data_IF_028363344868
#
_entry.id   IF_028363344868
#
_cell.length_a   1.000
_cell.length_b   1.000
_cell.length_c   1.000
_cell.angle_alpha   90.00
_cell.angle_beta   90.00
_cell.angle_gamma   90.00
#
_symmetry.space_group_name_H-M   'P 1'
#
loop_
_entity.id
_entity.type
_entity.pdbx_description
1 polymer ?
#
# COMPACT_ATOMS: atom_id res chain seq x y z
N UNK A 1 -27.34 -52.14 70.21
CA UNK A 1 -27.05 -51.74 71.80
C UNK A 1 -25.78 -52.37 71.94
N UNK A 2 -24.26 -51.53 71.82
CA UNK A 2 -23.79 -50.17 72.81
C UNK A 2 -22.87 -49.57 71.97
N UNK A 3 -22.99 -48.85 71.95
CA UNK A 3 -22.91 -47.07 72.51
C UNK A 3 -21.73 -46.37 72.59
N UNK A 4 -21.52 -45.45 72.65
CA UNK A 4 -20.76 -43.98 73.17
C UNK A 4 -18.88 -43.87 72.98
N UNK A 5 -17.95 -42.93 72.64
CA UNK A 5 -18.87 -41.83 73.26
C UNK A 5 -18.64 -40.64 72.12
N UNK A 6 -19.74 -40.08 71.97
CA UNK A 6 -20.22 -38.50 72.54
C UNK A 6 -19.45 -37.10 72.22
N UNK A 7 -20.69 -35.91 71.52
CA UNK A 7 -20.38 -34.45 71.51
C UNK A 7 -19.00 -33.98 71.93
N UNK A 8 -18.61 -33.63 70.82
CA UNK A 8 -18.04 -32.54 71.27
C UNK A 8 -17.93 -30.71 70.78
N UNK A 9 -18.24 -30.55 71.49
CA UNK A 9 -18.59 -29.05 71.84
C UNK A 9 -17.45 -28.06 71.20
N UNK A 10 -17.37 -26.88 70.31
CA UNK A 10 -16.86 -25.52 71.10
C UNK A 10 -15.86 -24.97 70.14
N UNK A 11 -16.08 -23.91 68.86
CA UNK A 11 -15.90 -22.96 69.05
C UNK A 11 -14.39 -22.92 68.11
N UNK A 12 -14.30 -22.43 66.88
CA UNK A 12 -13.26 -21.28 66.46
C UNK A 12 -13.61 -21.45 64.73
N UNK A 13 -14.47 -20.45 64.27
CA UNK A 13 -14.19 -19.27 62.70
C UNK A 13 -14.22 -19.61 61.83
N UNK A 14 -15.09 -18.60 60.90
CA UNK A 14 -15.35 -18.49 59.11
C UNK A 14 -16.12 -19.56 58.48
N UNK A 15 -16.94 -19.38 57.64
CA UNK A 15 -17.27 -18.35 56.39
C UNK A 15 -18.77 -17.12 56.83
N UNK A 16 -18.73 -16.79 56.66
CA UNK A 16 -19.75 -15.71 56.18
C UNK A 16 -19.91 -15.61 54.55
N UNK A 17 -20.93 -15.24 54.05
CA UNK A 17 -21.02 -15.07 52.63
C UNK A 17 -22.17 -13.76 52.97
N UNK A 18 -21.76 -13.14 53.03
CA UNK A 18 -22.38 -11.77 52.54
C UNK A 18 -21.42 -11.47 51.70
N UNK A 19 -21.53 -11.11 50.02
CA UNK A 19 -20.81 -10.35 49.14
C UNK A 19 -21.63 -10.40 47.87
N UNK A 20 -22.65 -9.54 48.23
CA UNK A 20 -23.40 -9.44 46.43
C UNK A 20 -22.99 -7.61 46.36
N UNK A 21 -21.98 -7.62 47.06
CA UNK A 21 -21.88 -5.92 46.81
C UNK A 21 -20.48 -5.86 45.80
N UNK A 22 -20.54 -5.23 44.69
CA UNK A 22 -19.33 -5.28 43.79
C UNK A 22 -18.46 -3.56 43.44
N UNK A 23 -17.41 -3.19 43.13
CA UNK A 23 -16.90 -2.40 42.85
C UNK A 23 -16.50 -2.32 41.12
N UNK A 24 -16.15 -3.56 40.92
CA UNK A 24 -16.08 -3.41 39.58
C UNK A 24 -16.56 -4.80 38.89
N UNK A 25 -16.73 -4.90 37.67
CA UNK A 25 -17.20 -6.24 37.42
C UNK A 25 -16.47 -7.48 37.46
N UNK A 26 -14.97 -7.53 37.84
CA UNK A 26 -14.00 -8.38 38.32
C UNK A 26 -14.74 -9.08 39.50
N UNK A 27 -15.62 -8.12 40.20
CA UNK A 27 -16.16 -8.87 41.41
C UNK A 27 -17.36 -9.61 41.31
N UNK A 28 -17.68 -10.05 40.08
CA UNK A 28 -18.88 -10.78 40.09
C UNK A 28 -18.17 -11.69 39.30
N UNK A 29 -19.15 -12.75 39.40
CA UNK A 29 -18.42 -14.12 38.55
C UNK A 29 -19.04 -14.46 36.93
N UNK A 30 -19.35 -14.86 36.70
CA UNK A 30 -19.32 -15.39 35.15
C UNK A 30 -20.88 -15.14 34.64
N UNK A 31 -20.74 -13.77 33.47
CA UNK A 31 -22.06 -13.61 32.86
C UNK A 31 -22.63 -12.95 33.89
N UNK A 32 -22.12 -12.23 34.77
CA UNK A 32 -22.46 -11.07 35.48
C UNK A 32 -22.05 -10.19 35.59
N UNK A 33 -22.35 -8.48 36.15
CA UNK A 33 -21.57 -7.39 35.89
C UNK A 33 -21.69 -6.31 37.34
N UNK A 34 -21.19 -5.45 37.79
CA UNK A 34 -21.43 -4.66 38.62
C UNK A 34 -22.44 -3.49 38.26
N UNK A 35 -23.82 -3.40 38.49
CA UNK A 35 -24.88 -2.30 38.69
C UNK A 35 -23.91 -0.88 39.47
N UNK A 36 -23.89 -0.14 38.76
CA UNK A 36 -23.38 1.39 39.33
C UNK A 36 -23.84 2.25 39.40
N UNK A 37 -25.62 1.38 40.11
CA UNK A 37 -26.19 2.39 40.91
C UNK A 37 -26.50 1.34 42.02
N UNK A 38 -26.84 0.42 42.06
CA UNK A 38 -27.15 -0.71 43.42
C UNK A 38 -26.21 -1.22 44.57
N UNK A 39 -24.54 -0.99 43.16
CA UNK A 39 -23.42 -1.55 43.56
C UNK A 39 -23.56 -3.08 44.13
N UNK A 40 -24.05 -3.69 42.53
CA UNK A 40 -24.76 -5.33 43.28
C UNK A 40 -24.74 -6.09 41.53
N UNK A 41 -23.35 -7.28 41.98
CA UNK A 41 -23.86 -8.26 40.90
C UNK A 41 -25.28 -8.42 40.13
N UNK A 42 -25.64 -8.12 38.72
CA UNK A 42 -26.83 -8.11 37.82
C UNK A 42 -26.17 -9.11 36.55
N UNK A 43 -27.25 -9.41 35.93
CA UNK A 43 -27.09 -10.61 34.85
C UNK A 43 -26.37 -9.43 33.63
N UNK A 44 -25.22 -10.19 33.25
CA UNK A 44 -24.75 -9.25 31.82
C UNK A 44 -25.09 -9.81 30.43
N UNK A 45 -26.36 -9.52 30.36
CA UNK A 45 -27.07 -9.89 29.59
C UNK A 45 -26.83 -9.11 27.63
N UNK A 46 -26.77 -9.79 27.03
CA UNK A 46 -26.56 -9.20 25.42
C UNK A 46 -27.32 -9.76 24.78
N UNK A 47 -27.72 -9.06 23.26
CA UNK A 47 -28.02 -9.91 21.44
C UNK A 47 -27.06 -10.05 20.82
N UNK A 48 -26.36 -8.98 21.21
CA UNK A 48 -24.55 -9.75 20.12
C UNK A 48 -23.63 -8.99 20.90
N UNK A 49 -22.65 -9.40 20.14
CA UNK A 49 -20.53 -8.96 21.18
C UNK A 49 -20.93 -7.22 21.35
N UNK A 50 -21.52 -6.67 20.81
CA UNK A 50 -21.81 -5.14 20.45
C UNK A 50 -22.36 -4.57 22.12
N UNK A 51 -23.18 -5.61 22.75
CA UNK A 51 -23.59 -5.38 23.95
C UNK A 51 -22.82 -5.66 25.03
N UNK A 52 -21.86 -5.98 24.88
CA UNK A 52 -20.60 -6.53 25.73
C UNK A 52 -19.39 -5.45 25.90
N UNK A 53 -18.76 -5.38 27.35
CA UNK A 53 -17.65 -4.90 27.14
C UNK A 53 -16.43 -5.70 26.72
N UNK A 54 -15.39 -4.69 26.59
CA UNK A 54 -13.90 -5.40 25.72
C UNK A 54 -13.77 -6.63 26.41
N UNK A 55 -12.73 -7.21 25.85
CA UNK A 55 -12.70 -8.69 25.93
C UNK A 55 -13.65 -9.83 25.78
N UNK A 56 -15.08 -9.51 25.76
CA UNK A 56 -16.23 -10.15 25.80
C UNK A 56 -16.78 -10.62 24.41
N UNK A 57 -17.49 -11.34 24.36
CA UNK A 57 -18.40 -11.84 23.72
C UNK A 57 -19.61 -12.32 23.91
N UNK A 58 -20.81 -12.40 23.15
CA UNK A 58 -21.86 -12.63 23.64
C UNK A 58 -22.50 -13.95 23.37
N UNK A 59 -22.67 -14.97 24.48
CA UNK A 59 -22.90 -16.40 24.67
C UNK A 59 -24.39 -17.03 23.98
N UNK A 60 -24.36 -18.00 23.36
CA UNK A 60 -25.41 -18.36 23.24
C UNK A 60 -27.03 -18.86 24.01
N UNK A 61 -26.43 -18.11 25.04
CA UNK A 61 -27.14 -17.48 26.21
C UNK A 61 -28.26 -16.47 26.77
N UNK A 62 -27.57 -15.63 25.97
CA UNK A 62 -27.87 -13.91 26.25
C UNK A 62 -27.13 -13.17 27.14
N UNK A 63 -25.19 -14.05 27.38
CA UNK A 63 -24.68 -13.31 28.22
C UNK A 63 -23.71 -13.08 28.01
N UNK A 64 -23.03 -12.03 28.38
CA UNK A 64 -21.50 -11.74 28.12
C UNK A 64 -20.19 -12.64 28.74
N UNK A 65 -19.32 -13.64 28.56
CA UNK A 65 -18.49 -14.46 28.53
C UNK A 65 -17.18 -13.70 28.33
N UNK A 66 -16.42 -13.90 28.74
CA UNK A 66 -14.49 -13.78 28.46
C UNK A 66 -14.67 -14.58 26.60
N UNK A 67 -14.11 -13.37 26.11
CA UNK A 67 -13.86 -14.03 25.02
C UNK A 67 -13.57 -13.07 23.66
N UNK A 68 -13.34 -13.47 22.19
CA UNK A 68 -13.40 -12.83 21.24
C UNK A 68 -13.72 -12.99 20.46
N UNK A 69 -14.19 -12.70 19.33
CA UNK A 69 -14.33 -12.96 17.89
C UNK A 69 -13.75 -12.47 16.80
N UNK A 70 -13.27 -11.69 16.70
CA UNK A 70 -12.59 -10.36 16.12
C UNK A 70 -11.59 -9.12 17.10
N UNK A 71 -10.62 -8.73 16.23
CA UNK A 71 -9.81 -7.58 17.20
C UNK A 71 -10.41 -7.25 17.71
N UNK A 72 -11.25 -6.11 17.46
CA UNK A 72 -12.64 -5.00 17.79
C UNK A 72 -13.08 -5.45 19.09
N UNK A 73 -12.89 -6.86 20.08
CA UNK A 73 -13.82 -7.73 20.68
C UNK A 73 -12.85 -7.05 22.17
N UNK A 74 -11.27 -6.76 21.82
CA UNK A 74 -10.15 -7.02 22.07
C UNK A 74 -9.90 -5.33 23.16
N UNK A 75 -8.67 -5.32 24.24
CA UNK A 75 -8.62 -3.94 24.58
C UNK A 75 -7.32 -3.57 24.03
N UNK A 76 -6.67 -2.51 23.43
CA UNK A 76 -6.35 -1.56 22.68
C UNK A 76 -4.76 -2.13 23.10
N UNK A 77 -4.24 -2.86 21.60
CA UNK A 77 -3.11 -3.62 21.82
C UNK A 77 -3.22 -4.76 21.95
N UNK A 78 -4.74 -5.62 21.88
CA UNK A 78 -4.39 -7.29 21.73
C UNK A 78 -5.30 -7.72 20.40
N UNK A 79 -5.35 -8.76 19.88
CA UNK A 79 -5.93 -9.60 18.92
C UNK A 79 -6.46 -10.50 19.60
N UNK A 80 -7.51 -11.30 18.56
CA UNK A 80 -8.19 -12.69 18.78
C UNK A 80 -7.34 -13.57 18.36
N UNK A 81 -7.05 -14.09 19.36
CA UNK A 81 -6.15 -15.37 19.02
C UNK A 81 -6.93 -16.47 18.36
N UNK A 82 -6.36 -17.65 17.88
CA UNK A 82 -7.14 -18.59 17.71
C UNK A 82 -8.04 -19.25 18.40
N UNK A 83 -7.50 -19.48 20.05
CA UNK A 83 -8.31 -19.99 21.52
C UNK A 83 -9.31 -19.24 21.36
N UNK A 84 -9.88 -17.59 20.55
CA UNK A 84 -10.75 -17.08 20.84
C UNK A 84 -10.47 -16.22 22.32
N UNK A 85 -9.03 -16.15 22.30
CA UNK A 85 -9.04 -15.40 23.83
C UNK A 85 -8.17 -14.26 23.34
N UNK A 86 -8.28 -13.05 23.66
CA UNK A 86 -7.66 -11.41 23.36
C UNK A 86 -5.81 -11.95 24.41
N UNK A 87 -4.89 -12.04 23.51
CA UNK A 87 -3.42 -12.20 23.81
C UNK A 87 -2.87 -10.80 23.39
N UNK A 88 -1.55 -10.39 23.58
CA UNK A 88 -1.20 -9.58 23.07
C UNK A 88 0.36 -10.37 22.50
N UNK A 89 -0.03 -11.64 22.32
CA UNK A 89 0.74 -12.18 21.38
C UNK A 89 1.38 -11.83 19.83
N UNK A 90 1.93 -12.21 19.26
CA UNK A 90 2.01 -11.60 17.76
C UNK A 90 3.30 -12.12 16.75
N UNK A 91 3.14 -12.30 15.87
CA UNK A 91 4.21 -12.25 14.27
C UNK A 91 4.09 -11.17 13.21
N UNK A 92 3.35 -10.33 13.50
CA UNK A 92 2.95 -9.58 12.56
C UNK A 92 2.64 -8.39 12.94
N UNK A 93 2.39 -7.13 12.55
CA UNK A 93 2.11 -5.73 13.36
C UNK A 93 0.32 -5.62 12.50
N UNK A 94 -0.08 -6.23 11.92
CA UNK A 94 -1.29 -6.36 11.58
C UNK A 94 -2.05 -7.23 12.53
N UNK A 95 -1.15 -8.16 13.21
CA UNK A 95 -2.00 -8.92 14.07
C UNK A 95 -2.35 -8.35 15.98
N UNK A 96 -2.08 -6.77 15.71
CA UNK A 96 -1.85 -5.37 16.75
C UNK A 96 -3.09 -4.28 17.06
N UNK A 97 -3.71 -4.88 15.77
CA UNK A 97 -4.85 -3.58 15.48
C UNK A 97 -4.28 -2.29 15.65
N UNK A 98 -4.13 -1.38 16.72
CA UNK A 98 -3.32 0.21 16.03
C UNK A 98 -2.12 0.40 16.80
N UNK A 99 -1.21 -0.90 17.15
CA UNK A 99 -0.21 -1.32 17.73
C UNK A 99 0.67 -1.90 16.61
N UNK A 100 2.05 -2.38 17.23
CA UNK A 100 2.73 -3.27 16.75
C UNK A 100 3.53 -3.89 16.86
N UNK A 101 3.96 -5.11 16.44
CA UNK A 101 4.49 -6.44 17.20
C UNK A 101 6.00 -6.38 17.28
N UNK A 102 6.18 -6.55 18.39
CA UNK A 102 7.37 -6.02 19.70
C UNK A 102 8.16 -7.70 19.71
N UNK A 103 9.12 -8.35 19.87
CA UNK A 103 9.42 -9.66 20.55
C UNK A 103 8.42 -9.91 20.76
N UNK A 104 7.41 -11.00 19.95
CA UNK A 104 6.56 -11.67 19.86
C UNK A 104 5.36 -11.18 20.71
N UNK A 105 5.05 -9.54 21.37
CA UNK A 105 4.12 -8.77 21.87
C UNK A 105 3.89 -7.78 21.52
N UNK A 106 2.10 -7.41 21.16
CA UNK A 106 1.27 -6.13 20.99
C UNK A 106 2.05 -5.08 21.52
N UNK A 107 2.88 -3.99 21.43
CA UNK A 107 2.79 -2.98 22.40
C UNK A 107 2.68 -1.35 21.96
N UNK A 108 2.88 -0.24 22.75
CA UNK A 108 2.42 0.98 22.52
C UNK A 108 3.75 1.64 21.81
N UNK A 109 4.51 1.39 21.02
CA UNK A 109 5.44 2.75 20.28
C UNK A 109 5.19 3.43 19.15
N UNK A 110 4.93 4.75 20.14
CA UNK A 110 4.14 5.91 19.46
C UNK A 110 5.00 6.35 17.77
N UNK A 111 5.13 5.54 17.35
CA UNK A 111 5.96 5.04 15.54
C UNK A 111 6.61 3.89 15.60
N UNK A 112 5.67 3.15 14.82
CA UNK A 112 6.09 2.11 14.67
C UNK A 112 7.18 2.44 13.69
N UNK A 113 8.42 2.12 13.99
CA UNK A 113 9.88 2.35 13.56
C UNK A 113 10.26 0.90 13.26
N UNK A 114 10.09 1.35 11.81
CA UNK A 114 10.24 -0.33 10.54
C UNK A 114 10.94 -1.12 11.72
N UNK A 115 10.40 -2.36 11.95
CA UNK A 115 11.65 -3.63 12.39
C UNK A 115 11.89 -3.90 10.72
N UNK A 116 13.36 -4.11 11.10
CA UNK A 116 14.44 -4.62 9.87
C UNK A 116 14.26 -5.47 8.97
N UNK A 117 12.83 -5.59 8.74
CA UNK A 117 12.68 -6.99 7.83
C UNK A 117 11.67 -6.36 7.10
N UNK A 118 11.60 -6.33 5.41
CA UNK A 118 11.16 -5.70 4.91
C UNK A 118 10.56 -7.18 3.88
N UNK A 119 9.95 -7.20 3.05
CA UNK A 119 9.37 -8.51 1.98
C UNK A 119 9.17 -7.42 0.60
N UNK A 120 8.72 -6.48 0.57
CA UNK A 120 8.96 -5.66 -0.42
C UNK A 120 9.78 -3.99 -0.32
N UNK A 121 10.41 -3.63 -1.14
CA UNK A 121 10.91 -2.27 -1.30
C UNK A 121 9.60 -1.20 -0.14
N UNK A 122 8.28 -1.14 -0.56
CA UNK A 122 7.55 0.26 -0.38
C UNK A 122 7.68 -0.11 1.64
N UNK A 123 7.79 -1.09 2.06
CA UNK A 123 8.31 -1.76 3.54
C UNK A 123 9.45 -0.43 4.08
N UNK A 124 10.12 0.12 3.29
CA UNK A 124 11.55 0.52 3.37
C UNK A 124 11.41 1.86 2.92
N UNK A 125 9.99 2.96 2.92
CA UNK A 125 9.89 4.07 2.37
C UNK A 125 11.05 4.41 1.55
N UNK A 126 11.99 5.54 2.23
CA UNK A 126 13.29 6.24 0.75
C UNK A 126 14.61 5.32 1.30
N UNK A 127 13.95 4.06 1.44
CA UNK A 127 15.32 3.17 1.36
C UNK A 127 15.06 2.02 0.68
N UNK A 128 15.86 1.03 0.24
CA UNK A 128 15.17 -0.21 -0.15
C UNK A 128 15.47 -1.36 0.45
N UNK A 129 14.46 -2.12 0.25
CA UNK A 129 14.52 -3.46 0.72
C UNK A 129 15.69 -4.54 0.06
N UNK A 130 16.67 -5.04 0.89
CA UNK A 130 17.59 -6.17 0.58
C UNK A 130 17.87 -7.18 1.50
N UNK A 131 17.89 -8.42 1.57
CA UNK A 131 18.09 -9.54 2.88
C UNK A 131 17.47 -9.20 3.96
N UNK A 132 16.10 -8.76 3.18
CA UNK A 132 14.83 -8.70 4.47
C UNK A 132 15.69 -7.79 5.08
N UNK A 133 16.42 -6.88 4.78
CA UNK A 133 16.29 -5.65 5.66
C UNK A 133 16.34 -4.29 4.61
N UNK A 134 15.66 -3.01 5.22
CA UNK A 134 15.98 -1.67 4.81
C UNK A 134 17.15 -1.23 4.84
N UNK A 135 18.04 -1.01 3.49
CA UNK A 135 19.31 -0.32 3.60
C UNK A 135 19.50 1.13 2.78
N UNK A 136 20.19 1.70 2.94
CA UNK A 136 20.47 3.31 2.73
C UNK A 136 20.53 2.79 1.09
N UNK A 137 19.71 3.69 0.17
CA UNK A 137 19.92 3.73 -1.16
C UNK A 137 21.18 3.69 -1.79
N UNK A 138 22.16 3.97 -1.28
CA UNK A 138 23.20 3.64 -2.16
C UNK A 138 23.82 2.43 -1.63
N UNK A 139 23.24 1.43 -1.15
CA UNK A 139 23.84 0.54 -0.42
C UNK A 139 23.38 -0.55 -0.88
N UNK A 140 22.34 -0.32 -1.54
CA UNK A 140 21.35 -1.42 -2.49
C UNK A 140 22.38 -1.91 -3.59
N UNK A 141 22.15 -3.46 -3.13
CA UNK A 141 23.40 -4.71 -4.06
C UNK A 141 21.93 -4.59 -5.13
N UNK A 142 21.89 -4.38 -6.40
CA UNK A 142 21.08 -4.13 -7.64
C UNK A 142 21.55 -5.99 -7.87
N UNK A 143 20.13 -6.81 -8.09
CA UNK A 143 20.34 -8.26 -8.47
C UNK A 143 21.29 -8.61 -9.56
N UNK A 144 22.03 -9.80 -9.79
CA UNK A 144 22.96 -10.17 -10.52
C UNK A 144 22.65 -9.75 -11.91
N UNK A 145 24.15 -8.70 -12.15
CA UNK A 145 24.22 -8.82 -13.24
C UNK A 145 24.09 -9.20 -14.59
N UNK A 146 23.90 -9.14 -16.10
CA UNK A 146 23.42 -9.80 -16.99
C UNK A 146 24.43 -9.49 -17.92
N UNK A 147 25.20 -10.70 -18.47
CA UNK A 147 26.28 -10.24 -19.31
C UNK A 147 26.13 -10.24 -20.72
N UNK A 148 26.83 -9.20 -21.31
CA UNK A 148 26.34 -8.39 -22.27
C UNK A 148 26.63 -9.88 -23.98
N UNK A 149 25.81 -10.27 -23.97
CA UNK A 149 25.43 -10.72 -25.83
C UNK A 149 24.60 -11.96 -26.29
N UNK A 150 23.61 -12.33 -25.59
CA UNK A 150 22.84 -13.20 -26.26
C UNK A 150 21.01 -13.22 -26.40
N UNK A 151 20.54 -12.51 -27.61
CA UNK A 151 19.18 -12.20 -27.70
C UNK A 151 18.71 -13.90 -28.19
N UNK A 152 18.24 -14.60 -27.14
CA UNK A 152 17.74 -15.87 -27.19
C UNK A 152 16.96 -16.37 -25.82
N UNK A 153 15.57 -15.64 -25.76
CA UNK A 153 14.69 -16.05 -24.58
C UNK A 153 14.65 -15.20 -23.44
N UNK A 154 13.53 -14.66 -23.43
CA UNK A 154 13.02 -13.96 -22.61
C UNK A 154 13.88 -12.93 -21.50
N UNK A 155 14.98 -12.92 -21.32
CA UNK A 155 15.66 -12.12 -20.30
C UNK A 155 16.66 -11.34 -21.13
N UNK A 156 16.24 -10.07 -20.82
CA UNK A 156 17.01 -8.62 -21.84
C UNK A 156 17.55 -7.95 -20.24
N UNK A 157 19.15 -8.22 -20.43
CA UNK A 157 20.20 -7.96 -19.66
C UNK A 157 19.82 -6.36 -19.45
N UNK A 158 19.33 -5.97 -18.08
CA UNK A 158 19.07 -4.61 -17.55
C UNK A 158 19.78 -4.06 -16.89
N UNK A 159 21.09 -3.05 -17.23
CA UNK A 159 21.42 -2.53 -15.78
C UNK A 159 20.43 -2.26 -14.89
N UNK A 160 20.71 -3.58 -13.89
CA UNK A 160 19.37 -3.22 -12.36
C UNK A 160 19.01 -2.08 -12.53
N UNK A 161 17.35 -2.29 -12.25
CA UNK A 161 16.64 -0.96 -12.19
C UNK A 161 17.02 -0.26 -11.05
N UNK A 162 17.59 1.10 -11.23
CA UNK A 162 17.97 1.93 -9.66
C UNK A 162 17.24 1.62 -8.89
N UNK A 163 17.18 1.53 -7.81
CA UNK A 163 16.46 1.70 -6.51
C UNK A 163 15.11 2.61 -6.76
N UNK A 164 15.17 3.89 -7.58
CA UNK A 164 14.32 4.65 -8.02
C UNK A 164 13.37 4.01 -9.07
N UNK A 165 13.91 3.52 -9.65
CA UNK A 165 13.12 2.90 -11.03
C UNK A 165 12.34 1.37 -10.13
N UNK A 166 12.89 1.15 -9.58
CA UNK A 166 12.00 -0.64 -8.76
C UNK A 166 10.88 -0.20 -7.82
N UNK A 167 11.20 1.64 -6.88
CA UNK A 167 10.15 1.55 -6.22
C UNK A 167 9.29 1.99 -7.11
N UNK A 168 9.72 3.06 -8.10
CA UNK A 168 8.52 3.54 -8.82
C UNK A 168 7.56 2.53 -9.53
N UNK A 169 7.88 1.18 -9.58
CA UNK A 169 7.63 0.27 -10.50
C UNK A 169 6.53 -0.91 -9.51
N UNK A 170 6.96 -0.94 -8.26
CA UNK A 170 5.97 -1.49 -6.77
C UNK A 170 4.97 -0.64 -6.86
N UNK A 171 5.55 1.07 -6.87
CA UNK A 171 4.28 1.80 -6.01
C UNK A 171 2.96 1.50 -7.20
N UNK A 172 3.39 1.71 -8.57
CA UNK A 172 2.48 1.65 -9.39
C UNK A 172 1.75 0.37 -10.19
N UNK A 173 2.21 -0.76 -9.44
CA UNK A 173 1.54 -1.99 -9.37
C UNK A 173 0.71 -1.78 -8.36
N UNK A 174 1.35 -1.71 -6.81
CA UNK A 174 0.51 -1.32 -5.98
C UNK A 174 -0.54 -0.50 -6.38
N UNK A 175 -0.27 0.45 -7.07
CA UNK A 175 -1.87 1.83 -7.88
C UNK A 175 -3.13 1.03 -8.55
N UNK A 176 -1.93 0.25 -9.72
CA UNK A 176 -3.10 -0.32 -10.77
C UNK A 176 -3.55 -1.82 -10.85
N UNK A 177 -2.59 -1.98 -9.85
CA UNK A 177 -2.93 -3.89 -9.62
C UNK A 177 -2.53 -4.75 -11.29
N UNK A 178 -2.07 -3.82 -12.01
CA UNK A 178 -1.84 -4.34 -13.02
C UNK A 178 -0.52 -3.86 -13.58
N UNK A 179 -0.09 -4.79 -14.46
CA UNK A 179 1.46 -4.05 -14.51
C UNK A 179 2.69 -5.19 -15.98
N UNK A 180 3.27 -4.16 -16.96
CA UNK A 180 3.88 -4.91 -17.54
C UNK A 180 4.78 -6.62 -16.91
N UNK A 181 4.95 -7.33 -17.60
CA UNK A 181 5.86 -8.47 -17.65
C UNK A 181 7.22 -8.06 -17.22
N UNK A 182 7.41 -7.37 -17.68
CA UNK A 182 8.93 -6.58 -17.78
C UNK A 182 9.02 -5.26 -18.09
N UNK A 183 9.84 -4.84 -17.11
CA UNK A 183 10.53 -3.41 -17.29
C UNK A 183 12.38 -3.53 -17.41
N UNK A 184 12.35 -2.88 -19.15
CA UNK A 184 13.72 -2.89 -19.97
C UNK A 184 13.97 -1.32 -19.84
N UNK A 185 15.63 -1.06 -19.32
CA UNK A 185 16.35 0.00 -19.69
C UNK A 185 17.34 0.17 -20.40
N UNK A 186 18.07 0.92 -21.12
CA UNK A 186 18.58 0.39 -21.76
C UNK A 186 20.07 2.04 -21.48
N UNK A 187 20.95 2.13 -21.99
CA UNK A 187 21.91 3.53 -22.01
C UNK A 187 22.44 4.33 -23.26
N UNK A 188 21.62 5.04 -23.54
CA UNK A 188 21.63 5.25 -24.88
C UNK A 188 22.92 5.57 -25.22
N UNK A 189 24.06 5.47 -24.36
CA UNK A 189 25.49 5.41 -24.55
C UNK A 189 26.00 4.18 -25.69
N UNK A 190 25.42 3.15 -25.13
CA UNK A 190 25.44 1.92 -25.61
C UNK A 190 24.08 1.43 -27.44
N UNK A 191 24.64 1.42 -27.97
CA UNK A 191 22.92 1.28 -28.95
C UNK A 191 23.10 0.08 -29.00
N UNK A 192 21.79 -0.04 -28.53
CA UNK A 192 20.85 -1.76 -29.05
C UNK A 192 20.20 -1.69 -30.38
N UNK A 193 20.73 -2.59 -31.59
CA UNK A 193 20.24 -2.41 -32.46
C UNK A 193 18.73 -2.83 -32.94
N UNK A 194 18.11 -4.24 -31.82
CA UNK A 194 17.32 -4.88 -31.99
C UNK A 194 16.09 -5.32 -30.79
N UNK A 195 15.08 -4.26 -31.02
CA UNK A 195 13.59 -4.69 -29.86
C UNK A 195 12.77 -5.64 -30.96
N UNK A 196 12.18 -5.80 -30.25
CA UNK A 196 10.82 -5.91 -31.00
C UNK A 196 9.97 -4.86 -30.98
N UNK A 197 10.16 -3.66 -30.42
CA UNK A 197 9.55 -2.40 -30.55
C UNK A 197 10.76 -1.99 -31.86
N UNK A 198 11.48 -2.14 -32.49
CA UNK A 198 11.98 -1.79 -32.92
C UNK A 198 13.48 -1.09 -32.83
N UNK A 199 14.11 -0.29 -33.14
CA UNK A 199 15.58 0.12 -32.83
C UNK A 199 15.05 1.00 -31.71
N UNK A 200 15.98 0.74 -30.66
CA UNK A 200 16.10 2.15 -29.46
C UNK A 200 16.79 3.32 -30.14
N UNK A 201 16.24 4.66 -29.76
CA UNK A 201 16.87 5.72 -30.37
C UNK A 201 17.51 6.46 -28.86
N UNK A 202 17.97 7.43 -28.66
CA UNK A 202 18.27 8.09 -27.65
C UNK A 202 17.52 9.19 -27.37
N UNK A 203 17.25 9.39 -26.06
CA UNK A 203 16.37 10.43 -25.56
C UNK A 203 14.53 10.33 -26.03
N UNK A 204 14.62 9.22 -25.23
CA UNK A 204 13.68 8.11 -25.87
C UNK A 204 12.99 7.19 -23.94
N UNK A 205 11.77 7.35 -23.67
CA UNK A 205 10.85 6.14 -23.50
C UNK A 205 9.53 5.71 -24.40
N UNK A 206 9.58 4.64 -23.96
CA UNK A 206 8.50 3.58 -25.28
C UNK A 206 8.04 2.02 -24.17
N UNK A 207 6.16 2.57 -24.41
CA UNK A 207 5.81 1.30 -24.13
C UNK A 207 5.46 -0.01 -25.50
N UNK A 208 5.90 -1.06 -25.18
CA UNK A 208 5.73 -2.07 -26.38
C UNK A 208 4.72 -2.85 -26.04
N UNK A 209 3.68 -3.13 -26.83
CA UNK A 209 2.70 -4.00 -27.12
C UNK A 209 3.11 -5.54 -27.13
N UNK A 210 4.04 -5.65 -28.31
CA UNK A 210 4.19 -7.35 -28.57
C UNK A 210 4.58 -7.99 -27.26
N UNK A 211 5.32 -7.07 -26.75
CA UNK A 211 6.31 -7.96 -25.94
C UNK A 211 5.84 -7.30 -24.31
N UNK A 212 4.98 -6.47 -24.26
CA UNK A 212 4.41 -5.58 -23.20
C UNK A 212 5.41 -5.19 -22.06
N UNK A 213 6.50 -4.78 -22.79
CA UNK A 213 7.54 -4.47 -21.98
C UNK A 213 7.76 -2.89 -22.26
N UNK A 214 8.35 -2.00 -20.85
CA UNK A 214 8.56 -1.14 -21.33
C UNK A 214 10.74 -0.43 -21.88
N UNK A 215 10.71 0.30 -22.61
CA UNK A 215 12.08 0.54 -22.84
C UNK A 215 12.28 2.29 -22.27
N UNK A 216 13.28 2.10 -21.74
CA UNK A 216 13.59 3.46 -20.74
C UNK A 216 15.10 3.81 -21.32
N UNK A 217 15.06 5.14 -21.53
CA UNK A 217 16.47 5.75 -21.46
C UNK A 217 17.12 6.33 -20.88
N UNK A 218 18.04 6.01 -19.64
CA UNK A 218 18.41 5.75 -18.31
C UNK A 218 19.12 7.40 -18.75
N UNK A 219 19.43 7.43 -19.98
CA UNK A 219 20.48 9.19 -20.10
C UNK A 219 19.53 10.33 -19.86
N UNK A 220 17.99 9.75 -20.30
CA UNK A 220 16.41 10.82 -20.79
C UNK A 220 16.67 10.75 -19.08
N UNK A 221 16.68 9.85 -18.18
CA UNK A 221 15.71 10.03 -16.92
C UNK A 221 16.84 10.68 -16.46
N UNK A 222 17.69 10.75 -16.17
CA UNK A 222 18.69 11.45 -15.64
C UNK A 222 18.56 12.94 -15.66
N UNK A 223 18.38 13.10 -17.12
CA UNK A 223 18.89 14.69 -17.22
C UNK A 223 17.20 15.07 -17.03
N UNK A 224 16.02 14.56 -17.32
CA UNK A 224 14.97 15.39 -16.67
C UNK A 224 15.05 15.34 -15.21
N UNK A 225 15.81 14.45 -14.55
CA UNK A 225 15.78 14.51 -13.00
C UNK A 225 16.42 15.53 -12.68
N UNK A 226 17.70 16.17 -13.71
CA UNK A 226 18.19 17.12 -13.12
C UNK A 226 17.92 18.74 -14.09
N UNK A 227 17.02 18.39 -14.60
CA UNK A 227 16.09 19.75 -15.16
C UNK A 227 14.86 20.22 -14.38
N UNK A 228 14.05 18.87 -14.17
CA UNK A 228 13.02 19.41 -13.38
C UNK A 228 12.71 18.91 -11.97
N UNK A 229 13.97 17.71 -11.35
CA UNK A 229 13.34 17.50 -10.36
C UNK A 229 13.45 15.62 -10.00
N UNK A 230 13.71 15.34 -8.70
CA UNK A 230 13.48 14.15 -8.62
C UNK A 230 12.43 13.39 -9.02
N UNK A 231 11.21 13.76 -8.91
CA UNK A 231 10.05 12.76 -9.46
C UNK A 231 9.98 12.66 -11.13
N UNK A 232 10.87 13.82 -11.87
CA UNK A 232 9.92 13.63 -13.20
C UNK A 232 10.53 12.46 -14.24
N UNK A 233 11.60 11.57 -13.54
CA UNK A 233 11.62 10.39 -14.49
C UNK A 233 10.49 9.88 -14.28
N UNK A 234 10.74 9.45 -12.66
CA UNK A 234 9.16 8.43 -11.74
C UNK A 234 7.76 9.21 -12.91
N UNK A 235 7.40 10.42 -13.60
CA UNK A 235 6.63 10.40 -13.78
C UNK A 235 6.25 10.32 -15.53
N UNK A 236 7.63 10.27 -16.34
CA UNK A 236 7.68 9.29 -17.46
C UNK A 236 7.16 7.69 -17.25
N UNK A 237 7.73 6.98 -16.58
CA UNK A 237 7.39 5.78 -15.96
C UNK A 237 6.20 5.42 -15.88
N UNK A 238 5.43 6.17 -15.03
CA UNK A 238 4.38 6.43 -14.82
C UNK A 238 2.98 6.92 -16.19
N UNK A 239 3.93 7.29 -17.08
CA UNK A 239 3.34 7.76 -18.29
C UNK A 239 3.30 6.56 -19.50
N UNK A 240 4.43 5.92 -19.24
CA UNK A 240 4.81 4.15 -20.04
C UNK A 240 3.74 3.58 -19.52
N UNK A 241 3.39 3.38 -18.47
CA UNK A 241 2.51 2.22 -17.58
C UNK A 241 1.24 2.96 -17.80
N UNK A 242 1.22 4.05 -17.65
CA UNK A 242 -0.24 4.36 -19.00
C UNK A 242 -0.67 3.71 -20.30
N UNK A 243 0.21 3.40 -20.92
CA UNK A 243 0.46 3.14 -22.38
C UNK A 243 0.05 1.63 -22.00
N UNK A 244 0.86 0.98 -20.98
CA UNK A 244 0.69 -0.76 -20.27
C UNK A 244 -1.16 -0.68 -20.24
N UNK A 245 -1.45 0.17 -19.24
CA UNK A 245 -3.20 0.03 -19.13
C UNK A 245 -3.79 0.37 -19.86
N UNK A 246 -3.65 0.90 -21.21
CA UNK A 246 -4.66 1.10 -22.41
C UNK A 246 -4.08 0.34 -23.35
N UNK A 247 -2.95 -0.69 -23.21
CA UNK A 247 -3.13 -2.25 -23.86
C UNK A 247 -3.86 -3.15 -23.27
N UNK A 248 -3.89 -2.82 -21.62
CA UNK A 248 -4.67 -4.14 -21.31
C UNK A 248 -6.13 -3.74 -20.94
N UNK A 249 -6.35 -2.60 -21.38
CA UNK A 249 -7.67 -2.19 -21.51
C UNK A 249 -8.12 -2.48 -22.82
N UNK A 250 -7.54 -2.70 -24.22
CA UNK A 250 -7.72 -2.49 -25.61
C UNK A 250 -7.96 -1.60 -25.97
N UNK A 251 -7.54 -0.33 -24.98
CA UNK A 251 -7.93 1.34 -25.85
C UNK A 251 -6.57 1.64 -26.69
N UNK A 252 -5.41 0.96 -27.07
CA UNK A 252 -4.39 1.53 -28.02
C UNK A 252 -5.02 1.57 -29.29
N UNK A 253 -5.91 0.68 -30.28
CA UNK A 253 -6.63 0.46 -31.39
C UNK A 253 -7.02 1.27 -31.52
N UNK A 254 -7.99 2.42 -30.76
CA UNK A 254 -9.35 2.68 -30.71
C UNK A 254 -9.09 4.33 -31.36
N UNK A 255 -7.88 5.24 -30.90
CA UNK A 255 -7.83 6.45 -30.84
C UNK A 255 -6.66 7.36 -31.63
N UNK A 256 -6.94 8.85 -31.77
CA UNK A 256 -5.92 9.32 -32.51
C UNK A 256 -4.54 9.50 -31.21
N UNK A 257 -3.41 9.30 -31.99
CA UNK A 257 -2.66 8.82 -31.46
C UNK A 257 -1.95 10.36 -30.43
N UNK A 258 -3.13 11.43 -30.37
CA UNK A 258 -2.59 12.46 -29.67
C UNK A 258 -3.32 11.91 -28.33
N UNK A 259 -4.58 11.59 -28.45
CA UNK A 259 -5.03 11.43 -27.45
C UNK A 259 -5.43 10.06 -26.46
N UNK A 260 -4.58 8.86 -27.02
CA UNK A 260 -3.69 8.10 -26.34
C UNK A 260 -2.52 8.75 -25.42
N UNK A 261 -1.85 9.46 -26.26
CA UNK A 261 -0.56 10.42 -25.40
C UNK A 261 -0.91 10.85 -24.21
N UNK A 262 -2.26 12.02 -24.21
CA UNK A 262 -2.73 12.83 -23.33
C UNK A 262 -3.61 11.86 -22.47
N UNK A 263 -4.02 11.01 -22.64
CA UNK A 263 -4.74 9.78 -21.48
C UNK A 263 -3.31 9.27 -20.50
N UNK A 264 -2.44 9.02 -21.17
CA UNK A 264 -1.34 8.12 -20.75
C UNK A 264 -0.28 9.44 -19.57
N UNK A 265 -0.75 10.75 -19.83
CA UNK A 265 -0.27 11.77 -19.48
C UNK A 265 -0.80 12.24 -17.85
N UNK A 266 -2.78 12.05 -18.26
CA UNK A 266 -3.34 11.89 -17.03
C UNK A 266 -3.04 11.08 -16.36
N UNK A 267 -2.82 9.69 -15.99
CA UNK A 267 -2.86 8.58 -15.68
C UNK A 267 -1.56 8.71 -14.59
N UNK A 268 -0.36 9.44 -15.22
CA UNK A 268 0.95 9.85 -14.76
C UNK A 268 0.22 10.99 -13.55
N UNK A 269 -0.42 12.11 -13.65
CA UNK A 269 -1.08 12.86 -13.23
C UNK A 269 -1.70 11.96 -11.85
N UNK A 270 -2.37 11.08 -12.42
CA UNK A 270 -3.16 10.27 -10.72
C UNK A 270 -2.71 9.80 -10.12
N UNK A 271 -1.01 9.38 -10.47
CA UNK A 271 0.04 8.43 -9.93
C UNK A 271 0.60 9.71 -8.77
N UNK A 272 0.49 10.93 -9.65
CA UNK A 272 1.55 11.54 -8.86
C UNK A 272 0.33 12.51 -7.96
N UNK A 273 -0.65 12.45 -7.76
CA UNK A 273 -1.67 12.85 -6.76
C UNK A 273 -1.05 11.71 -5.62
N UNK A 274 -1.57 10.65 -5.63
CA UNK A 274 -1.05 9.16 -4.69
C UNK A 274 0.22 9.69 -4.00
N UNK A 275 0.94 9.81 -4.79
CA UNK A 275 2.47 9.85 -4.03
C UNK A 275 2.37 10.91 -3.21
N UNK A 276 1.78 12.43 -3.97
CA UNK A 276 1.45 13.72 -2.38
C UNK A 276 0.80 13.20 -1.42
N UNK A 277 -0.55 12.55 -1.72
CA UNK A 277 -0.90 12.35 -0.43
C UNK A 277 -0.37 11.57 0.38
N UNK A 278 0.46 10.32 0.00
CA UNK A 278 1.48 9.43 1.05
C UNK A 278 2.46 10.29 1.37
N UNK A 279 2.64 12.11 1.27
CA UNK A 279 3.49 13.04 1.36
C UNK A 279 5.17 12.20 0.99
N UNK A 280 5.19 11.71 -0.13
CA UNK A 280 6.49 11.17 -0.98
C UNK A 280 6.69 12.22 -2.12
N UNK A 281 5.64 13.35 -2.57
CA UNK A 281 5.45 14.10 -3.74
C UNK A 281 5.59 15.77 -2.89
N UNK A 282 6.79 16.42 -3.31
CA UNK A 282 6.45 17.54 -3.04
C UNK A 282 5.80 18.67 -4.31
N UNK A 283 4.65 19.77 -3.56
CA UNK A 283 4.31 20.77 -4.69
C UNK A 283 5.63 21.33 -5.59
N UNK A 284 6.51 21.14 -5.11
CA UNK A 284 8.11 21.36 -6.40
C UNK A 284 8.38 20.62 -7.29
N UNK A 285 8.39 19.64 -6.99
CA UNK A 285 8.60 18.30 -7.98
C UNK A 285 7.10 18.25 -8.75
N UNK A 286 5.82 17.65 -8.14
CA UNK A 286 4.65 18.51 -8.85
C UNK A 286 4.57 18.78 -9.92
N UNK A 287 4.94 19.92 -9.95
CA UNK A 287 5.37 21.65 -10.97
C UNK A 287 6.55 21.28 -12.05
N UNK A 288 7.79 20.63 -11.69
CA UNK A 288 9.23 19.80 -11.99
C UNK A 288 8.17 18.92 -13.04
N UNK A 289 7.51 17.94 -12.98
CA UNK A 289 7.02 17.14 -13.43
C UNK A 289 5.86 17.97 -14.65
N UNK A 290 5.08 18.55 -13.97
CA UNK A 290 4.23 19.45 -15.00
C UNK A 290 5.24 20.43 -15.87
N UNK A 291 6.48 20.64 -15.54
CA UNK A 291 7.50 21.34 -17.05
C UNK A 291 8.33 20.03 -17.59
N UNK A 292 7.83 19.02 -17.20
CA UNK A 292 8.89 17.81 -18.18
C UNK A 292 7.29 17.00 -19.21
N UNK A 293 6.60 17.15 -18.85
CA UNK A 293 5.19 16.83 -19.33
C UNK A 293 5.38 17.89 -20.57
N UNK A 294 5.21 18.78 -20.62
CA UNK A 294 5.35 20.14 -21.47
C UNK A 294 6.51 20.26 -22.29
N UNK A 295 7.80 19.82 -22.01
CA UNK A 295 9.53 19.82 -22.63
C UNK A 295 8.87 18.78 -24.13
N UNK A 296 8.05 16.99 -23.76
CA UNK A 296 8.22 16.16 -24.14
C UNK A 296 6.66 16.59 -25.28
N UNK A 297 5.95 18.17 -25.57
CA UNK A 297 5.47 18.60 -26.51
C UNK A 297 5.68 18.61 -27.89
N UNK A 298 5.19 18.52 -28.87
CA UNK A 298 5.10 18.97 -29.91
C UNK A 298 5.55 20.04 -30.97
N UNK A 299 6.96 20.75 -30.90
CA UNK A 299 7.02 21.91 -30.95
C UNK A 299 6.26 22.53 -32.25
N UNK A 300 5.84 21.97 -32.97
CA UNK A 300 5.65 22.41 -34.35
C UNK A 300 3.96 22.00 -34.33
N UNK A 301 2.81 23.04 -34.23
CA UNK A 301 1.45 23.13 -34.80
C UNK A 301 1.89 23.43 -36.20
N UNK A 302 1.72 22.59 -37.19
CA UNK A 302 1.33 22.72 -38.62
C UNK A 302 0.09 22.29 -39.38
N UNK A 303 -0.38 22.89 -39.82
CA UNK A 303 -1.67 23.39 -40.65
C UNK A 303 -1.91 21.76 -41.25
N UNK A 304 -1.04 21.01 -41.56
CA UNK A 304 -1.11 20.34 -42.81
C UNK A 304 -0.36 19.03 -41.70
N UNK A 305 -0.06 19.10 -40.48
CA UNK A 305 0.25 17.72 -39.49
C UNK A 305 0.05 18.10 -38.40
N UNK A 306 -1.31 17.40 -37.44
CA UNK A 306 -1.65 17.91 -36.74
C UNK A 306 -0.37 16.86 -35.24
N UNK A 307 -0.28 17.57 -34.14
CA UNK A 307 0.78 16.88 -33.19
C UNK A 307 0.37 15.46 -32.82
N UNK A 308 1.43 14.77 -33.10
CA UNK A 308 1.20 13.15 -32.94
C UNK A 308 1.62 12.88 -31.18
N UNK A 309 1.71 13.65 -30.80
CA UNK A 309 1.81 13.34 -29.25
C UNK A 309 1.35 14.65 -28.53
N UNK A 310 0.67 16.00 -28.97
CA UNK A 310 -0.21 16.73 -28.30
C UNK A 310 1.13 18.00 -27.94
N UNK A 311 0.75 19.31 -28.01
CA UNK A 311 1.53 20.87 -27.67
C UNK A 311 2.16 20.45 -26.06
N UNK A 312 3.00 21.51 -25.96
CA UNK A 312 3.14 21.64 -24.53
C UNK A 312 2.26 21.68 -23.86
N UNK A 313 1.00 22.77 -23.90
CA UNK A 313 0.06 22.88 -22.98
C UNK A 313 -0.75 21.94 -22.75
N UNK A 314 -1.30 20.77 -23.64
CA UNK A 314 -2.50 20.02 -23.69
C UNK A 314 -1.46 18.86 -22.55
N UNK A 315 -0.36 18.99 -23.43
CA UNK A 315 0.66 17.65 -22.24
C UNK A 315 0.65 17.90 -20.68
N UNK A 316 1.20 19.19 -20.93
CA UNK A 316 1.00 19.07 -18.90
C UNK A 316 -0.20 19.81 -18.49
N UNK A 317 -1.37 19.89 -19.53
CA UNK A 317 -2.60 20.27 -18.64
C UNK A 317 -3.14 18.93 -17.96
N UNK A 318 -3.04 17.60 -18.97
CA UNK A 318 -3.37 16.25 -18.81
C UNK A 318 -2.73 15.57 -17.83
N UNK A 319 -1.48 16.00 -17.81
CA UNK A 319 -0.87 15.86 -16.40
C UNK A 319 -1.44 16.55 -15.13
N UNK A 320 -2.15 18.09 -15.17
CA UNK A 320 -2.38 18.56 -14.02
C UNK A 320 -4.07 17.88 -13.82
N UNK A 321 -4.82 17.38 -14.82
CA UNK A 321 -5.47 17.05 -14.69
C UNK A 321 -5.59 15.97 -13.84
N UNK A 322 -5.18 15.13 -14.21
CA UNK A 322 -4.92 13.27 -13.44
C UNK A 322 -4.29 13.74 -11.84
N UNK A 323 -3.66 14.81 -11.35
CA UNK A 323 -3.16 15.02 -10.38
C UNK A 323 -4.28 15.84 -9.51
N UNK A 324 -5.11 17.09 -10.48
CA UNK A 324 -5.96 17.47 -9.70
C UNK A 324 -7.29 16.80 -9.11
N UNK A 325 -7.42 16.14 -9.94
CA UNK A 325 -8.91 15.08 -9.67
C UNK A 325 -8.22 13.42 -8.91
N UNK A 326 -7.13 12.99 -9.09
CA UNK A 326 -6.66 12.08 -8.28
C UNK A 326 -6.78 12.32 -6.88
N UNK A 327 -6.33 13.75 -6.53
CA UNK A 327 -6.58 13.57 -5.19
C UNK A 327 -8.12 14.03 -4.89
N UNK A 328 -8.97 13.72 -5.36
CA UNK A 328 -10.38 14.27 -4.77
C UNK A 328 -10.73 12.74 -5.17
N UNK A 329 -10.62 11.41 -6.01
CA UNK A 329 -11.26 10.19 -6.21
C UNK A 329 -10.12 9.45 -5.37
N UNK A 330 -9.06 9.57 -4.24
CA UNK A 330 -8.57 8.80 -3.76
C UNK A 330 -9.15 7.45 -3.29
N UNK A 331 -10.29 7.23 -2.80
CA UNK A 331 -10.94 6.50 -2.46
C UNK A 331 -11.41 5.36 -3.60
N UNK A 332 -11.74 6.13 -4.35
CA UNK A 332 -12.30 4.87 -5.62
C UNK A 332 -10.88 4.59 -5.82
N UNK A 333 -9.30 5.15 -6.27
CA UNK A 333 -8.26 4.35 -6.10
C UNK A 333 -7.66 4.08 -5.55
N UNK A 334 -8.56 3.60 -4.42
CA UNK A 334 -7.84 2.68 -3.35
C UNK A 334 -8.15 1.29 -3.23
N UNK A 335 -9.84 1.46 -3.68
CA UNK A 335 -10.59 0.40 -3.95
C UNK A 335 -10.35 -0.60 -4.78
N UNK A 336 -10.84 -1.62 -5.14
CA UNK A 336 -10.83 -2.92 -5.92
C UNK A 336 -10.93 -2.52 -7.07
N UNK A 337 -11.36 -0.71 -7.91
CA UNK A 337 -10.93 -1.01 -8.90
C UNK A 337 -10.67 0.62 -9.79
N UNK A 338 -9.67 0.53 -9.76
CA UNK A 338 -8.45 1.43 -9.68
C UNK A 338 -8.92 1.99 -11.71
N UNK A 339 -8.97 1.37 -12.53
CA UNK A 339 -8.53 1.35 -13.48
C UNK A 339 -10.36 2.48 -13.99
N UNK A 340 -10.95 1.42 -13.78
CA UNK A 340 -12.49 2.48 -13.78
C UNK A 340 -12.40 3.98 -13.19
N UNK A 341 -11.92 4.13 -12.09
CA UNK A 341 -12.11 5.62 -11.52
C UNK A 341 -10.99 6.18 -12.54
N UNK A 342 -9.94 5.71 -12.68
CA UNK A 342 -8.87 6.33 -13.91
C UNK A 342 -9.74 6.60 -15.16
N UNK A 343 -10.19 5.82 -15.48
CA UNK A 343 -11.56 6.20 -16.68
C UNK A 343 -12.19 7.24 -16.65
N UNK A 344 -12.78 7.40 -15.13
CA UNK A 344 -13.48 8.54 -15.39
C UNK A 344 -12.83 9.69 -14.73
N UNK A 345 -11.89 9.32 -14.55
CA UNK A 345 -10.92 10.95 -14.29
C UNK A 345 -9.89 11.33 -15.64
N UNK A 346 -9.48 10.71 -16.62
CA UNK A 346 -9.24 10.93 -17.88
C UNK A 346 -10.05 10.58 -19.00
N UNK A 347 -10.93 10.87 -18.44
CA UNK A 347 -12.57 11.07 -19.64
C UNK A 347 -12.69 12.53 -20.33
N UNK A 348 -11.24 13.18 -20.96
CA UNK A 348 -11.86 14.12 -22.18
C UNK A 348 -12.04 14.14 -23.22
#
# INVERSE_FOLDING_TARGET
MKNLCVLLLAVFLFSSCEDDECTFDSDCGEGMKCDSWDWKCVPNTCTSDYNCSVDKICSNEGICIEGCTYDWNCYNGMHCGDDNQCTYSCENDFECNTYCCKGGVCADSSNCGIEPRCTYHTDCASQCCQNWECVDIGQCQVGPSCETGSWQGNELCVSPMGPKMYIAANELLGLWKVGPPSICNYDSTVFLPNTTCGQTVPDNALYCPSDACMILDIQLLNRLDAQFGSFASVAIIAHEWGHYNQHYLGMLEYGPSKMIELHADCQAGIFAATQAYKGQLTVGEAYGSYMAFCNFGDPYVSPWFAPTHGTCEERATAFQHGFNYGSQYLEGLCDNNPLETMQMICAF
#
